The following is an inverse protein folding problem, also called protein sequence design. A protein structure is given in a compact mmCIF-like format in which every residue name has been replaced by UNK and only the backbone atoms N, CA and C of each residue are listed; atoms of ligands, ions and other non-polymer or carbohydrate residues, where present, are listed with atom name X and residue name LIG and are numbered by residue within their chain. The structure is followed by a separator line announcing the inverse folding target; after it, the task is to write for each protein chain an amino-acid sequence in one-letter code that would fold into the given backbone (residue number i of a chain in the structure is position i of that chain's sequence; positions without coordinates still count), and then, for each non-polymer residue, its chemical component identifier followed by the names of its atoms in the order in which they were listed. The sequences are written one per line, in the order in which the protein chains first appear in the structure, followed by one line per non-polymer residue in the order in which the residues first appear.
data_IF_643699826247
#
_entry.id   IF_643699826247
#
_cell.length_a   1.000
_cell.length_b   1.000
_cell.length_c   1.000
_cell.angle_alpha   90.00
_cell.angle_beta   90.00
_cell.angle_gamma   90.00
#
_symmetry.space_group_name_H-M   'P 1'
#
loop_
_entity.id
_entity.type
_entity.pdbx_description
1 polymer ?
#
# COMPACT_ATOMS: atom_id res chain seq x y z
N UNK A 1 3.24 -18.06 7.01
CA UNK A 1 2.86 -17.02 6.25
C UNK A 1 1.52 -15.65 6.57
N UNK A 2 0.18 -17.40 6.15
CA UNK A 2 -1.36 -16.71 6.50
C UNK A 2 -1.19 -16.07 8.22
N UNK A 3 -0.59 -16.29 8.99
CA UNK A 3 -1.18 -16.34 10.30
C UNK A 3 -0.11 -14.45 10.26
N UNK A 4 0.66 -14.01 9.65
CA UNK A 4 1.46 -12.75 9.67
C UNK A 4 0.26 -11.69 8.93
N UNK A 5 -0.26 -12.07 8.15
CA UNK A 5 -1.38 -11.32 7.45
C UNK A 5 -2.00 -11.05 8.28
N UNK A 6 -2.91 -12.02 9.03
CA UNK A 6 -4.12 -11.67 9.74
C UNK A 6 -3.70 -10.85 10.84
N UNK A 7 -2.29 -10.83 11.74
CA UNK A 7 -1.76 -10.03 12.74
C UNK A 7 -1.87 -8.69 12.01
N UNK A 8 -1.45 -8.21 10.48
CA UNK A 8 -1.00 -6.97 10.23
C UNK A 8 -2.61 -6.60 9.69
N UNK A 9 -3.34 -7.38 9.01
CA UNK A 9 -4.96 -7.25 9.61
C UNK A 9 -5.23 -6.40 10.31
N UNK A 10 -5.31 -7.22 11.80
CA UNK A 10 -5.98 -6.87 12.81
C UNK A 10 -5.28 -5.67 13.39
N UNK A 11 -3.85 -5.44 13.64
CA UNK A 11 -3.59 -4.06 13.82
C UNK A 11 -4.11 -3.43 13.23
N UNK A 12 -4.15 -3.06 12.23
CA UNK A 12 -5.12 -2.08 11.18
C UNK A 12 -6.14 -2.04 11.70
N UNK A 13 -6.79 -3.23 11.54
CA UNK A 13 -8.57 -2.81 12.30
C UNK A 13 -8.66 -2.46 13.60
N UNK A 14 -7.58 -2.53 14.53
CA UNK A 14 -7.56 -1.85 15.99
C UNK A 14 -7.11 -0.44 15.59
N UNK A 15 -6.18 -0.12 14.70
CA UNK A 15 -5.83 1.47 14.85
C UNK A 15 -6.90 2.06 13.98
N UNK A 16 -7.46 1.64 13.30
CA UNK A 16 -8.93 1.89 12.50
C UNK A 16 -10.18 2.44 13.57
N UNK A 17 -10.38 1.43 14.31
CA UNK A 17 -11.16 1.52 15.41
C UNK A 17 -10.82 2.99 16.27
N UNK A 18 -9.81 3.02 16.18
CA UNK A 18 -9.43 4.58 17.36
C UNK A 18 -10.20 5.49 16.06
N UNK A 19 -10.61 5.42 14.69
CA UNK A 19 -11.07 6.37 14.07
C UNK A 19 -12.08 6.51 13.98
N UNK A 20 -13.28 6.62 13.99
CA UNK A 20 -14.18 6.01 14.37
C UNK A 20 -15.25 6.24 12.79
N UNK A 21 -14.72 7.17 11.91
CA UNK A 21 -15.44 8.03 10.73
C UNK A 21 -15.44 7.55 9.60
N UNK A 22 -14.35 6.76 9.12
CA UNK A 22 -13.94 6.72 7.14
C UNK A 22 -13.79 5.09 7.32
N UNK A 23 -14.05 4.18 8.01
CA UNK A 23 -13.38 2.51 8.14
C UNK A 23 -13.16 1.89 6.76
N UNK A 24 -14.24 2.26 5.90
CA UNK A 24 -14.22 1.92 4.54
C UNK A 24 -13.62 1.87 3.28
N UNK A 25 -13.70 3.39 3.08
CA UNK A 25 -12.98 4.24 1.54
C UNK A 25 -12.24 4.55 2.11
N UNK A 26 -10.95 4.09 3.64
CA UNK A 26 -9.40 4.90 3.50
C UNK A 26 -8.54 3.55 3.87
N UNK A 27 -9.51 2.27 3.67
CA UNK A 27 -8.38 0.83 3.64
C UNK A 27 -7.53 0.66 2.34
N UNK A 28 -6.33 0.67 2.65
CA UNK A 28 -5.42 -0.26 1.25
C UNK A 28 -6.27 -1.88 1.10
N UNK A 29 -5.87 -2.42 0.05
CA UNK A 29 -6.70 -3.59 -0.12
C UNK A 29 -5.27 -4.43 -0.07
N UNK A 30 -5.93 -5.75 -0.15
CA UNK A 30 -5.25 -6.68 0.09
C UNK A 30 -4.33 -7.07 -0.67
N UNK A 31 -3.43 -7.06 -2.08
CA UNK A 31 -3.00 -6.85 -2.69
C UNK A 31 -1.76 -5.89 -2.87
N UNK A 32 -2.37 -4.20 -2.05
CA UNK A 32 -1.32 -3.51 -2.21
C UNK A 32 -0.65 -3.80 -0.70
N UNK A 33 -1.24 -4.16 0.49
CA UNK A 33 -0.62 -4.86 1.42
C UNK A 33 0.29 -5.87 1.02
N UNK A 34 0.25 -7.02 0.18
CA UNK A 34 0.89 -8.01 -0.15
C UNK A 34 2.18 -7.95 -1.06
N UNK A 35 2.52 -6.26 -1.23
CA UNK A 35 3.79 -5.72 -2.23
C UNK A 35 4.69 -6.11 -1.46
N UNK A 36 5.81 -6.93 -1.59
CA UNK A 36 7.16 -7.04 -1.23
C UNK A 36 7.98 -5.36 -1.18
N UNK A 37 8.21 -5.27 0.36
CA UNK A 37 8.68 -4.44 0.77
C UNK A 37 7.64 -3.39 1.08
N UNK A 38 6.33 -3.77 0.81
CA UNK A 38 5.12 -3.13 1.91
C UNK A 38 5.18 -3.05 3.35
N UNK A 39 5.02 -1.97 4.25
CA UNK A 39 4.55 -1.90 5.19
C UNK A 39 3.15 -1.90 5.41
N UNK A 40 2.62 -2.59 6.53
CA UNK A 40 1.21 -1.69 7.04
C UNK A 40 0.76 -0.27 6.96
N UNK A 41 1.88 0.13 8.05
CA UNK A 41 1.54 1.89 8.25
C UNK A 41 1.70 2.72 6.95
N UNK A 42 2.89 2.27 5.83
CA UNK A 42 2.94 2.62 4.69
C UNK A 42 1.33 2.44 3.77
N UNK A 43 1.04 1.43 3.96
CA UNK A 43 -0.17 1.04 2.72
C UNK A 43 -1.44 1.65 3.19
N UNK A 44 -1.61 1.79 4.76
CA UNK A 44 -2.18 3.34 4.99
C UNK A 44 -2.32 4.64 4.65
N UNK A 45 -0.87 4.81 4.70
CA UNK A 45 -0.53 6.32 4.31
C UNK A 45 -0.84 6.28 2.59
N UNK A 46 -0.36 5.56 1.90
CA UNK A 46 -1.34 5.40 0.54
C UNK A 46 -2.36 5.59 0.53
N UNK A 47 -3.16 4.73 0.96
CA UNK A 47 -4.64 4.68 0.78
C UNK A 47 -5.47 5.70 1.52
N UNK A 48 -4.77 6.32 2.54
CA UNK A 48 -5.20 8.49 2.84
C UNK A 48 -5.25 8.90 1.54
N UNK A 49 -3.97 8.63 0.85
CA UNK A 49 -3.46 9.59 -0.34
C UNK A 49 -4.47 9.04 -1.76
N UNK A 50 -5.24 8.23 -1.68
CA UNK A 50 -6.25 7.15 -2.29
C UNK A 50 -5.63 6.21 -2.94
N UNK A 51 -4.18 6.11 -2.74
CA UNK A 51 -3.76 4.73 -3.53
C UNK A 51 -4.31 3.18 -2.64
N UNK A 52 -5.04 2.94 -3.58
CA UNK A 52 -5.67 1.75 -2.58
C UNK A 52 -5.35 -0.10 -2.98
N UNK A 53 -4.52 0.40 -4.16
CA UNK A 53 -4.59 -1.10 -4.46
C UNK A 53 -3.22 -0.89 -5.50
N UNK A 54 -2.36 -2.47 -5.70
CA UNK A 54 -1.55 -2.21 -6.41
C UNK A 54 -1.62 -1.65 -7.74
N UNK A 55 -2.61 -1.71 -8.48
CA UNK A 55 -2.81 -0.95 -9.82
C UNK A 55 -2.97 0.53 -9.85
N UNK A 56 -3.03 1.04 -8.57
CA UNK A 56 -3.55 2.32 -8.27
C UNK A 56 -2.04 2.81 -8.00
N UNK A 57 -1.10 1.65 -7.16
CA UNK A 57 0.02 2.14 -7.07
C UNK A 57 0.94 2.21 -8.55
N UNK A 58 0.99 1.20 -9.31
CA UNK A 58 1.33 0.89 -10.33
C UNK A 58 1.40 2.13 -11.20
N UNK A 59 -0.20 3.34 -11.03
CA UNK A 59 -0.16 4.47 -11.80
C UNK A 59 0.78 5.24 -11.23
N UNK A 60 1.11 5.47 -10.14
CA UNK A 60 1.81 6.61 -9.55
C UNK A 60 3.02 6.84 -10.16
N UNK A 61 3.44 8.26 -9.45
CA UNK A 61 4.84 8.55 -10.03
C UNK A 61 5.87 8.82 -8.60
N UNK A 62 6.97 9.03 -8.59
CA UNK A 62 7.67 8.77 -7.62
C UNK A 62 7.07 10.55 -7.03
N UNK A 63 6.90 11.55 -7.83
CA UNK A 63 6.81 12.80 -7.36
C UNK A 63 5.60 12.86 -6.63
N UNK A 64 4.60 11.93 -7.17
CA UNK A 64 3.30 12.15 -6.63
C UNK A 64 3.60 11.46 -4.92
N UNK A 65 4.18 10.49 -4.59
CA UNK A 65 4.43 9.74 -3.89
C UNK A 65 5.41 10.50 -2.47
N UNK A 66 6.09 12.20 -3.20
CA UNK A 66 7.00 12.48 -1.99
C UNK A 66 5.97 12.87 -1.11
N UNK A 67 4.68 13.77 -1.21
CA UNK A 67 4.27 14.27 0.11
C UNK A 67 3.85 13.07 1.33
N UNK A 68 4.38 11.62 0.98
CA UNK A 68 3.96 10.60 2.20
C UNK A 68 5.39 10.30 3.08
N UNK A 69 4.39 10.97 4.20
CA UNK A 69 5.62 10.71 5.65
C UNK A 69 6.35 9.29 5.53
N UNK A 70 7.54 8.98 5.60
CA UNK A 70 8.13 8.06 5.87
C UNK A 70 8.38 7.47 4.76
N UNK A 71 8.30 7.80 3.34
CA UNK A 71 8.48 7.12 2.19
C UNK A 71 9.58 7.39 1.34
N UNK A 72 10.86 7.28 1.72
CA UNK A 72 12.22 7.70 0.67
C UNK A 72 11.90 7.52 -0.81
N UNK A 73 12.21 8.33 -1.38
CA UNK A 73 12.03 8.93 -3.31
C UNK A 73 12.48 6.95 -3.66
N UNK A 74 13.99 6.75 -3.30
CA UNK A 74 14.40 5.42 -4.20
C UNK A 74 13.39 4.10 -3.38
N UNK A 75 12.46 4.07 -2.17
CA UNK A 75 11.77 3.11 -1.79
C UNK A 75 10.62 3.30 -2.31
N UNK A 76 9.57 4.82 -2.63
CA UNK A 76 8.90 4.79 -3.23
C UNK A 76 9.09 4.37 -5.07
N UNK A 77 10.58 4.86 -5.55
CA UNK A 77 10.86 3.56 -6.77
C UNK A 77 10.86 2.43 -7.03
N UNK A 78 10.64 1.65 -6.30
CA UNK A 78 11.08 0.50 -5.66
C UNK A 78 9.41 -0.33 -5.81
N UNK A 79 8.86 0.34 -5.07
CA UNK A 79 7.75 0.14 -4.43
C UNK A 79 6.69 -0.19 -6.43
N UNK A 80 6.62 1.34 -6.29
CA UNK A 80 6.18 1.62 -7.86
C UNK A 80 6.72 0.34 -9.09
N UNK A 81 7.95 0.07 -9.17
CA UNK A 81 8.44 -0.66 -9.86
C UNK A 81 8.00 -2.20 -9.84
N UNK A 82 7.79 -2.50 -8.59
CA UNK A 82 7.20 -3.99 -7.97
C UNK A 82 5.62 -4.33 -8.56
N UNK A 83 4.55 -2.79 -8.11
CA UNK A 83 3.28 -2.60 -8.41
C UNK A 83 3.43 -3.11 -10.13
N UNK A 84 4.08 -2.34 -10.51
CA UNK A 84 4.45 -2.61 -12.32
C UNK A 84 4.46 -3.97 -12.92
N UNK A 85 5.63 -4.58 -11.93
CA UNK A 85 5.86 -5.94 -12.15
C UNK A 85 4.98 -7.20 -13.56
N UNK A 86 3.72 -7.14 -13.22
CA UNK A 86 3.27 -7.45 -13.96
C UNK A 86 2.83 -7.00 -15.16
N UNK A 87 3.17 -5.86 -15.70
CA UNK A 87 3.34 -5.11 -17.08
C UNK A 87 4.52 -5.02 -17.41
N UNK A 88 5.31 -5.84 -17.18
CA UNK A 88 6.98 -6.47 -17.79
C UNK A 88 6.83 -7.80 -17.61
N UNK A 89 6.19 -8.30 -17.23
CA UNK A 89 5.81 -9.87 -17.25
C UNK A 89 5.49 -10.42 -18.64
N UNK A 90 6.48 -10.96 -19.48
CA UNK A 90 5.61 -11.46 -20.72
C UNK A 90 4.14 -11.99 -20.79
N UNK A 91 3.26 -11.44 -21.65
CA UNK A 91 1.93 -11.82 -21.63
C UNK A 91 2.01 -13.00 -21.93
N UNK A 92 1.40 -13.73 -20.78
CA UNK A 92 1.32 -15.71 -21.76
C UNK A 92 0.14 -15.63 -22.27
#
# INVERSE_FOLDING_TARGET
VKELRNRARDVLLTQAIASEESLDQSMPADDLLLLEGMSPDLALALARHGVRTREDLAEQSIDELNDIEGLAPEEAGKLIMTARAPWFAPSH
#
